data_IF_628726143315
#
_entry.id   IF_628726143315
#
_cell.length_a   1.000
_cell.length_b   1.000
_cell.length_c   1.000
_cell.angle_alpha   90.00
_cell.angle_beta   90.00
_cell.angle_gamma   90.00
#
_symmetry.space_group_name_H-M   'P 1'
#
loop_
_entity.id
_entity.type
_entity.pdbx_description
1 polymer ?
#
# COMPACT_ATOMS: atom_id res chain seq x y z
N UNK A 1 39.28 52.98 51.85
CA UNK A 1 39.13 52.18 52.20
C UNK A 1 37.44 51.80 50.59
N UNK A 2 37.74 51.41 49.64
CA UNK A 2 36.49 51.07 48.49
C UNK A 2 35.69 50.03 48.92
N UNK A 3 34.61 50.15 49.22
CA UNK A 3 33.70 49.21 48.87
C UNK A 3 32.76 48.71 47.94
N UNK A 4 33.71 48.33 46.83
CA UNK A 4 32.53 47.43 45.91
C UNK A 4 31.35 46.67 45.82
N UNK A 5 30.22 47.49 45.66
CA UNK A 5 28.82 46.26 45.56
C UNK A 5 28.96 45.58 44.70
N UNK A 6 28.89 44.18 44.37
CA UNK A 6 29.14 43.23 43.62
C UNK A 6 27.34 43.15 43.33
N UNK A 7 26.64 43.94 42.58
CA UNK A 7 25.80 43.64 41.78
C UNK A 7 25.42 42.62 40.80
N UNK A 8 25.12 41.02 41.31
CA UNK A 8 25.33 39.64 41.07
C UNK A 8 23.54 39.45 39.92
N UNK A 9 23.86 39.95 38.50
CA UNK A 9 22.90 40.36 37.67
C UNK A 9 22.78 38.26 37.19
N UNK A 10 21.86 37.95 37.60
CA UNK A 10 20.90 36.46 37.51
C UNK A 10 20.39 36.83 36.27
N UNK A 11 21.43 36.42 35.13
CA UNK A 11 20.47 36.44 33.72
C UNK A 11 19.68 34.94 33.73
N UNK A 12 18.41 35.47 34.08
CA UNK A 12 17.81 33.79 33.54
C UNK A 12 17.82 33.51 31.82
N UNK A 13 18.13 31.90 32.07
CA UNK A 13 18.01 31.62 30.45
C UNK A 13 16.53 31.35 30.52
N UNK A 14 15.72 31.74 29.59
CA UNK A 14 14.84 32.12 29.02
C UNK A 14 14.92 30.95 27.89
N UNK A 15 15.03 29.57 27.87
CA UNK A 15 14.80 28.95 26.98
C UNK A 15 13.62 29.24 25.56
N UNK A 16 13.69 29.01 23.99
CA UNK A 16 12.59 29.66 23.73
C UNK A 16 11.91 28.55 23.98
N UNK A 17 10.35 28.56 23.77
CA UNK A 17 9.92 27.80 23.97
C UNK A 17 9.40 27.26 22.85
N UNK A 18 9.82 26.38 21.74
CA UNK A 18 9.45 25.54 20.54
C UNK A 18 7.72 25.33 20.64
N UNK A 19 7.21 26.11 19.21
CA UNK A 19 5.84 25.79 19.27
C UNK A 19 5.47 24.48 19.27
N UNK A 20 4.25 24.09 20.00
CA UNK A 20 3.77 22.66 19.87
C UNK A 20 3.66 22.35 18.46
N UNK A 21 3.98 21.24 17.97
CA UNK A 21 3.62 20.38 16.58
C UNK A 21 2.22 20.63 16.58
N UNK A 22 1.50 21.37 15.60
CA UNK A 22 0.10 21.56 15.50
C UNK A 22 -0.82 19.83 15.04
N UNK A 23 -1.17 18.77 15.58
CA UNK A 23 -1.57 17.68 14.90
C UNK A 23 -2.79 17.85 14.32
N UNK A 24 -3.33 19.04 14.51
CA UNK A 24 -4.96 18.68 13.88
C UNK A 24 -4.38 19.32 12.42
N UNK A 25 -3.84 20.28 11.92
CA UNK A 25 -3.65 20.67 11.20
C UNK A 25 -3.22 19.64 10.24
N UNK A 26 -2.39 19.05 10.65
CA UNK A 26 -1.15 17.97 10.03
C UNK A 26 -2.54 16.65 9.63
N UNK A 27 -3.37 16.34 10.48
CA UNK A 27 -4.25 15.41 10.20
C UNK A 27 -5.12 15.77 9.22
N UNK A 28 -5.43 17.22 9.04
CA UNK A 28 -6.61 17.77 8.18
C UNK A 28 -5.83 17.71 6.37
N UNK A 29 -4.06 17.86 6.66
CA UNK A 29 -3.78 17.82 5.53
C UNK A 29 -3.41 16.10 4.93
N UNK A 30 -3.42 15.49 5.77
CA UNK A 30 -2.89 14.11 5.84
C UNK A 30 -3.49 13.23 5.68
N UNK A 31 -4.92 13.01 6.30
CA UNK A 31 -5.61 12.04 6.94
C UNK A 31 -7.11 12.43 6.63
N UNK A 32 -7.56 13.60 6.65
CA UNK A 32 -9.15 13.76 6.73
C UNK A 32 -9.84 13.20 5.50
N UNK A 33 -9.18 13.33 4.04
CA UNK A 33 -9.90 13.35 2.84
C UNK A 33 -9.77 11.40 3.02
N UNK A 34 -9.63 10.62 3.42
CA UNK A 34 -9.67 9.35 3.33
C UNK A 34 -10.85 8.86 4.60
N UNK A 35 -10.26 9.88 6.07
CA UNK A 35 -10.94 8.99 7.68
C UNK A 35 -11.84 9.89 8.13
N UNK A 36 -11.59 11.31 7.23
CA UNK A 36 -13.00 12.59 7.57
C UNK A 36 -12.62 13.66 8.63
N UNK A 37 -13.15 15.11 8.35
CA UNK A 37 -12.66 15.79 9.44
C UNK A 37 -12.28 15.60 10.50
N UNK A 38 -13.55 15.11 11.36
CA UNK A 38 -13.86 14.81 12.87
C UNK A 38 -13.28 13.06 13.46
N UNK A 39 -12.42 12.06 12.11
CA UNK A 39 -12.25 10.97 12.11
C UNK A 39 -13.51 10.01 12.12
N UNK A 40 -14.63 10.48 11.45
CA UNK A 40 -15.95 9.72 11.07
C UNK A 40 -15.77 8.50 10.33
N UNK A 41 -14.68 8.46 9.68
CA UNK A 41 -14.42 7.73 8.44
C UNK A 41 -14.73 8.51 7.20
N UNK A 42 -15.34 7.20 6.11
CA UNK A 42 -15.75 7.48 4.41
C UNK A 42 -15.33 6.81 3.82
N UNK A 43 -14.15 7.28 3.51
CA UNK A 43 -13.28 6.35 2.19
C UNK A 43 -12.38 5.65 3.13
N UNK A 44 -11.86 5.90 3.83
CA UNK A 44 -11.40 4.99 5.14
C UNK A 44 -12.09 4.57 6.67
N UNK A 45 -11.43 3.79 6.70
CA UNK A 45 -12.11 3.44 8.38
C UNK A 45 -12.59 4.54 9.31
N UNK A 46 -13.09 4.85 10.36
CA UNK A 46 -13.66 5.34 11.20
C UNK A 46 -12.27 5.28 12.55
N UNK A 47 -11.91 6.61 12.49
CA UNK A 47 -10.55 6.63 13.84
C UNK A 47 -11.29 7.07 14.86
N UNK A 48 -12.49 7.88 14.88
CA UNK A 48 -13.07 8.21 15.74
C UNK A 48 -14.05 7.44 17.17
N UNK A 49 -13.98 6.28 16.94
CA UNK A 49 -15.13 5.24 17.64
C UNK A 49 -14.04 5.13 19.03
N UNK A 50 -15.18 5.35 19.53
CA UNK A 50 -14.70 5.37 21.34
C UNK A 50 -13.92 3.94 21.61
N UNK A 51 -14.39 2.71 21.56
CA UNK A 51 -14.34 1.46 21.35
C UNK A 51 -12.64 0.85 20.21
N UNK A 52 -12.90 1.42 19.49
CA UNK A 52 -11.41 1.42 18.02
C UNK A 52 -10.16 2.29 19.33
N UNK A 53 -10.47 3.50 19.73
CA UNK A 53 -9.68 4.25 20.41
C UNK A 53 -9.13 3.19 21.84
N UNK A 54 -10.39 3.34 22.66
CA UNK A 54 -10.19 2.27 23.96
C UNK A 54 -9.18 0.97 23.64
N UNK A 55 -9.23 -0.14 22.37
CA UNK A 55 -8.63 -1.32 22.02
C UNK A 55 -7.45 -1.13 21.31
N UNK A 56 -6.77 -0.43 21.05
CA UNK A 56 -5.78 -0.09 20.52
C UNK A 56 -4.61 1.16 21.20
N UNK A 57 -2.84 0.72 21.46
CA UNK A 57 -2.02 0.89 21.87
C UNK A 57 -1.44 2.27 20.81
N UNK A 58 -0.75 2.87 21.43
CA UNK A 58 -0.37 4.80 20.77
C UNK A 58 0.50 4.46 19.72
N UNK A 59 1.80 3.04 19.97
CA UNK A 59 2.39 2.57 19.20
C UNK A 59 2.02 1.71 17.74
N UNK A 60 0.39 1.04 18.24
CA UNK A 60 0.13 0.47 16.97
C UNK A 60 -0.40 1.71 15.78
N UNK A 61 -0.85 3.12 16.47
CA UNK A 61 -1.11 3.71 16.05
C UNK A 61 0.24 4.81 14.71
N UNK A 62 1.13 4.86 15.56
CA UNK A 62 2.39 5.49 15.04
C UNK A 62 2.75 4.58 13.82
N UNK A 63 3.22 2.78 14.27
CA UNK A 63 3.50 2.37 13.48
C UNK A 63 2.53 2.16 12.07
N UNK A 64 1.19 2.16 12.45
CA UNK A 64 0.00 2.09 11.80
C UNK A 64 0.24 3.18 10.36
N UNK A 65 0.78 4.52 11.17
CA UNK A 65 1.42 5.93 10.30
C UNK A 65 2.01 5.67 9.26
N UNK A 66 2.99 5.15 9.88
CA UNK A 66 4.75 4.47 9.66
C UNK A 66 4.61 3.81 8.28
N UNK A 67 4.03 2.68 8.67
CA UNK A 67 4.07 1.46 7.70
C UNK A 67 3.14 1.55 6.53
N UNK A 68 1.79 2.37 6.51
CA UNK A 68 0.47 2.55 6.01
C UNK A 68 -0.28 0.72 5.99
N UNK A 69 -0.40 0.32 5.19
CA UNK A 69 -0.94 -1.18 4.75
C UNK A 69 -0.43 -1.06 3.15
N UNK A 70 0.52 -1.47 2.88
CA UNK A 70 1.07 -2.11 2.09
C UNK A 70 0.19 -2.93 0.73
N UNK A 71 -0.50 -2.51 -0.26
CA UNK A 71 -1.53 -3.52 -0.44
C UNK A 71 -2.63 -3.12 -0.79
N UNK A 72 -2.88 -2.18 0.02
CA UNK A 72 -4.18 -1.32 0.50
C UNK A 72 -4.49 0.43 -0.05
N UNK A 73 -5.28 1.16 0.39
CA UNK A 73 -4.92 2.30 0.07
C UNK A 73 -4.59 3.46 0.74
N UNK A 74 -4.12 3.17 2.18
CA UNK A 74 -3.95 3.67 3.64
C UNK A 74 -1.95 3.47 3.17
N UNK A 75 -1.74 4.97 2.35
CA UNK A 75 0.01 5.04 2.11
C UNK A 75 0.92 5.21 3.33
N UNK A 76 2.28 4.65 3.49
CA UNK A 76 3.17 4.88 4.46
C UNK A 76 3.50 6.26 4.83
N UNK A 77 3.53 7.34 5.45
CA UNK A 77 3.58 8.58 6.22
C UNK A 77 5.03 8.44 6.06
N UNK A 78 6.27 8.36 5.40
CA UNK A 78 7.70 8.29 5.91
C UNK A 78 8.22 9.31 6.12
N UNK A 79 7.58 10.36 5.26
CA UNK A 79 8.36 11.85 5.36
C UNK A 79 7.85 12.39 6.41
N UNK A 80 6.54 12.25 7.33
CA UNK A 80 6.53 13.21 8.57
C UNK A 80 7.58 12.62 9.65
N UNK A 81 7.81 13.37 10.40
CA UNK A 81 9.32 13.62 11.79
C UNK A 81 8.00 12.95 13.09
N UNK A 82 9.06 12.24 13.59
CA UNK A 82 8.69 11.66 14.80
C UNK A 82 7.33 12.42 15.38
N UNK A 83 7.86 13.94 15.86
CA UNK A 83 7.26 14.30 16.48
C UNK A 83 5.56 14.80 15.76
N UNK A 84 5.59 14.60 14.61
CA UNK A 84 4.52 15.15 13.43
C UNK A 84 3.97 13.88 13.89
N UNK A 85 4.18 12.62 13.83
CA UNK A 85 3.55 11.62 14.13
C UNK A 85 3.03 11.45 15.37
N UNK A 86 3.33 11.94 16.12
CA UNK A 86 3.27 11.91 17.78
C UNK A 86 2.24 12.71 18.26
N UNK A 87 2.15 13.90 17.31
CA UNK A 87 0.96 15.07 17.14
C UNK A 87 0.07 14.50 16.80
N UNK A 88 -0.21 13.95 15.75
CA UNK A 88 -1.17 13.22 15.13
C UNK A 88 -1.98 12.78 15.82
N UNK A 89 -1.60 11.44 16.38
CA UNK A 89 -1.40 10.57 17.37
C UNK A 89 -2.14 11.13 18.62
N UNK A 90 -1.71 12.11 19.45
CA UNK A 90 -2.14 12.63 20.17
C UNK A 90 -3.91 13.23 19.51
N UNK A 91 -3.79 13.92 18.64
CA UNK A 91 -5.23 14.59 17.61
C UNK A 91 -5.86 13.59 18.12
N UNK A 92 -6.05 12.44 16.95
CA UNK A 92 -6.82 11.42 17.30
C UNK A 92 -7.05 10.77 18.53
N UNK A 93 -6.26 10.83 19.07
CA UNK A 93 -6.41 10.70 21.22
C UNK A 93 -7.81 11.48 21.51
N UNK A 94 -8.17 12.95 21.05
CA UNK A 94 -8.50 14.07 21.95
C UNK A 94 -10.15 13.35 21.35
N UNK A 95 -10.63 12.81 20.24
CA UNK A 95 -11.92 12.24 20.07
C UNK A 95 -12.34 11.22 21.15
N UNK A 96 -11.42 10.28 21.82
CA UNK A 96 -12.14 9.63 22.65
C UNK A 96 -12.32 10.02 23.97
N UNK A 97 -11.64 11.53 24.28
CA UNK A 97 -12.24 12.44 25.56
C UNK A 97 -13.41 12.24 25.89
N UNK A 98 -13.96 11.36 26.82
CA UNK A 98 -15.47 11.25 27.97
C UNK A 98 -14.39 12.34 29.10
N UNK A 99 -15.08 14.05 29.39
CA UNK A 99 -14.40 14.34 30.79
C UNK A 99 -13.85 13.82 31.87
N UNK A 100 -15.12 12.51 31.74
CA UNK A 100 -15.20 11.73 33.29
C UNK A 100 -14.07 10.58 33.36
N UNK A 101 -13.40 10.40 31.86
CA UNK A 101 -12.29 9.13 32.10
C UNK A 101 -10.82 9.99 31.19
N UNK A 102 -10.01 9.26 31.89
CA UNK A 102 -8.35 9.70 31.98
C UNK A 102 -8.05 8.72 30.85
N UNK A 103 -8.35 8.67 29.50
CA UNK A 103 -8.22 7.77 28.46
C UNK A 103 -6.91 7.77 28.05
N UNK A 104 -6.17 7.18 28.97
CA UNK A 104 -4.83 6.14 28.92
C UNK A 104 -4.54 5.13 27.80
N UNK A 105 -4.17 5.46 26.77
CA UNK A 105 -4.29 4.56 25.56
C UNK A 105 -3.64 2.49 26.26
N UNK A 106 -4.39 2.09 25.92
CA UNK A 106 -3.89 0.10 26.10
C UNK A 106 -2.42 -0.01 26.27
N UNK A 107 -1.73 -0.34 27.51
CA UNK A 107 -0.47 -0.98 26.65
C UNK A 107 -0.71 -2.56 26.97
N UNK A 108 0.08 -2.95 26.08
CA UNK A 108 -0.26 -4.44 25.32
C UNK A 108 1.46 -4.53 25.70
N UNK A 109 1.50 -6.38 26.21
CA UNK A 109 2.45 -6.83 26.08
C UNK A 109 3.30 -7.16 24.76
N UNK A 110 4.33 -7.00 24.94
CA UNK A 110 5.18 -7.09 23.48
C UNK A 110 5.83 -9.05 23.34
N UNK A 111 5.52 -9.82 24.67
CA UNK A 111 5.63 -11.36 24.51
C UNK A 111 4.25 -12.12 23.60
N UNK A 112 5.21 -12.88 22.77
CA UNK A 112 4.09 -13.61 22.07
C UNK A 112 2.90 -14.50 22.44
N UNK A 113 1.82 -14.60 22.00
CA UNK A 113 0.89 -15.75 22.21
C UNK A 113 1.42 -17.16 21.94
N UNK A 114 0.99 -18.26 23.14
CA UNK A 114 1.84 -19.17 22.65
C UNK A 114 0.42 -20.20 22.17
N UNK A 115 -0.28 -20.37 21.13
CA UNK A 115 -1.21 -20.98 20.75
C UNK A 115 -0.58 -22.17 19.58
N UNK A 116 -1.54 -23.16 19.28
CA UNK A 116 -1.43 -23.97 17.78
C UNK A 116 -1.97 -23.29 16.53
N UNK A 117 -1.19 -23.35 15.59
CA UNK A 117 -1.33 -22.45 14.49
C UNK A 117 -2.00 -23.66 13.55
N UNK A 118 -2.16 -24.73 13.82
CA UNK A 118 -3.17 -25.82 12.74
C UNK A 118 -4.40 -25.70 13.34
N UNK A 119 -4.25 -25.80 14.41
CA UNK A 119 -5.96 -25.70 15.29
C UNK A 119 -6.41 -24.12 15.13
N UNK A 120 -5.60 -23.03 15.51
CA UNK A 120 -6.00 -21.82 14.69
C UNK A 120 -6.36 -21.61 13.13
N UNK A 121 -5.95 -22.55 11.98
CA UNK A 121 -6.02 -22.11 11.07
C UNK A 121 -7.46 -22.96 10.69
N UNK A 122 -8.22 -23.46 11.36
CA UNK A 122 -9.36 -24.32 10.97
C UNK A 122 -10.35 -23.87 11.99
N UNK A 123 -10.07 -23.09 13.07
CA UNK A 123 -11.07 -22.11 13.71
C UNK A 123 -11.15 -20.73 12.88
N UNK A 124 -10.35 -20.29 12.40
CA UNK A 124 -9.85 -19.01 11.45
C UNK A 124 -11.01 -19.72 10.13
N UNK A 125 -10.75 -20.35 9.42
CA UNK A 125 -11.78 -20.84 8.31
C UNK A 125 -13.08 -20.91 8.47
N UNK A 126 -13.67 -21.51 10.08
CA UNK A 126 -14.92 -21.64 10.27
C UNK A 126 -15.47 -19.82 11.06
N UNK A 127 -14.57 -19.17 11.37
CA UNK A 127 -14.90 -18.03 11.86
C UNK A 127 -14.78 -16.57 11.32
N UNK A 128 -13.71 -16.32 10.83
CA UNK A 128 -13.02 -15.20 10.55
C UNK A 128 -12.82 -15.41 8.92
N UNK A 129 -12.90 -16.32 8.17
CA UNK A 129 -12.45 -16.71 6.46
C UNK A 129 -13.88 -15.82 5.62
N UNK A 130 -15.16 -15.75 6.23
CA UNK A 130 -16.50 -15.28 5.85
C UNK A 130 -16.09 -13.92 5.18
N UNK A 131 -15.48 -12.97 6.35
CA UNK A 131 -15.10 -11.61 6.57
C UNK A 131 -13.65 -11.30 5.84
N UNK A 132 -12.81 -11.94 6.30
CA UNK A 132 -11.07 -11.60 6.67
C UNK A 132 -10.59 -12.27 5.13
N UNK A 133 -11.41 -13.22 4.62
CA UNK A 133 -11.05 -13.79 3.46
C UNK A 133 -10.48 -15.08 4.00
N UNK A 134 -10.36 -16.03 2.93
CA UNK A 134 -9.64 -17.36 3.41
C UNK A 134 -8.15 -17.71 3.07
N UNK A 135 -7.58 -16.52 3.06
CA UNK A 135 -6.06 -16.34 3.36
C UNK A 135 -5.17 -15.26 4.11
N UNK A 136 -6.80 -14.14 4.96
CA UNK A 136 -6.29 -13.20 5.79
C UNK A 136 -6.16 -11.50 4.78
N UNK A 137 -6.79 -11.84 3.36
CA UNK A 137 -6.90 -11.08 2.66
C UNK A 137 -7.59 -9.67 2.58
N UNK A 138 -9.09 -9.76 3.82
CA UNK A 138 -9.87 -8.84 3.90
C UNK A 138 -10.81 -8.52 2.84
N UNK A 139 -11.22 -7.37 2.79
CA UNK A 139 -12.68 -7.04 1.84
C UNK A 139 -11.98 -7.13 0.81
N UNK A 140 -12.21 -7.54 -0.29
CA UNK A 140 -11.53 -7.44 -1.56
C UNK A 140 -11.18 -6.14 -2.47
N UNK A 141 -10.38 -5.90 -3.12
CA UNK A 141 -9.59 -4.59 -3.54
C UNK A 141 -9.01 -3.92 -2.54
N UNK A 142 -8.78 -2.46 -3.11
CA UNK A 142 -7.83 -2.15 -1.68
C UNK A 142 -8.29 -1.50 -0.82
N UNK A 143 -9.22 -1.64 -0.16
CA UNK A 143 -9.89 -0.94 1.25
C UNK A 143 -10.58 -0.18 0.44
N UNK A 144 -11.22 0.19 -0.74
CA UNK A 144 -11.77 1.57 -1.12
C UNK A 144 -12.76 0.94 -2.05
N UNK A 145 -14.36 1.41 -2.28
CA UNK A 145 -14.70 0.90 -3.33
C UNK A 145 -15.52 2.55 -3.83
N UNK A 146 -14.59 3.38 -4.66
CA UNK A 146 -15.46 4.60 -5.57
C UNK A 146 -15.75 4.03 -6.64
N UNK A 147 -16.19 3.09 -7.01
CA UNK A 147 -16.66 2.35 -8.10
C UNK A 147 -17.69 1.18 -7.76
N UNK A 148 -17.84 0.54 -6.72
CA UNK A 148 -18.61 -0.27 -6.25
C UNK A 148 -19.65 -0.18 -4.65
N UNK A 149 -20.65 -0.41 -4.78
CA UNK A 149 -21.61 -0.29 -3.62
C UNK A 149 -20.35 -0.90 -2.50
N UNK A 150 -20.59 -0.18 -1.25
CA UNK A 150 -20.23 -0.85 -0.03
C UNK A 150 -21.55 -1.71 0.75
N UNK A 151 -21.25 -2.91 0.93
CA UNK A 151 -22.34 -4.00 1.73
C UNK A 151 -22.18 -4.06 3.42
N UNK A 152 -20.67 -3.30 3.69
CA UNK A 152 -20.69 -2.90 5.20
C UNK A 152 -20.35 -1.88 5.28
N UNK A 153 -20.51 -0.83 6.69
CA UNK A 153 -20.16 0.55 6.63
C UNK A 153 -18.35 0.05 7.29
N UNK A 154 -17.83 -1.07 7.19
CA UNK A 154 -16.47 -1.15 7.52
C UNK A 154 -15.94 -2.36 7.10
N UNK A 155 -14.88 -2.50 6.07
CA UNK A 155 -14.12 -3.40 5.30
C UNK A 155 -13.73 -4.46 6.48
N UNK A 156 -13.77 -5.43 6.45
CA UNK A 156 -12.40 -6.23 7.41
C UNK A 156 -11.18 -6.20 6.55
N UNK A 157 -10.43 -5.45 7.51
CA UNK A 157 -9.02 -5.36 7.39
C UNK A 157 -8.41 -6.64 7.21
N UNK A 158 -7.22 -6.64 5.74
CA UNK A 158 -6.30 -7.71 5.69
C UNK A 158 -5.22 -7.98 6.68
N UNK A 159 -5.69 -9.14 7.31
CA UNK A 159 -4.64 -9.41 8.68
C UNK A 159 -3.70 -10.07 7.92
N UNK A 160 -3.47 -10.83 6.53
CA UNK A 160 -2.05 -10.80 6.26
C UNK A 160 -0.92 -9.90 5.74
N UNK A 161 -2.26 -8.73 6.06
CA UNK A 161 -1.39 -7.30 5.52
C UNK A 161 0.31 -7.22 6.44
N UNK A 162 1.24 -7.20 6.13
CA UNK A 162 2.37 -6.89 6.61
C UNK A 162 2.46 -5.44 7.25
N UNK A 163 2.04 -4.46 6.88
CA UNK A 163 1.93 -3.12 8.03
C UNK A 163 1.03 -3.83 8.81
N UNK A 164 0.15 -4.36 9.12
CA UNK A 164 -0.89 -4.76 10.00
C UNK A 164 -0.02 -5.49 10.98
N UNK A 165 0.08 -6.62 10.42
CA UNK A 165 1.08 -7.29 11.49
C UNK A 165 1.98 -7.08 12.26
N UNK A 166 3.08 -6.10 11.39
CA UNK A 166 4.61 -5.27 12.24
C UNK A 166 3.53 -4.45 12.88
N UNK A 167 2.13 -4.05 13.19
CA UNK A 167 1.86 -2.62 13.92
C UNK A 167 1.29 -3.44 15.14
N UNK A 168 0.14 -4.35 15.20
CA UNK A 168 -0.60 -4.92 15.98
C UNK A 168 0.71 -5.88 16.75
N UNK A 169 0.30 -6.13 18.26
CA UNK A 169 1.20 -6.63 18.85
C UNK A 169 -0.10 -8.29 18.61
N UNK A 170 0.72 -9.49 19.56
CA UNK A 170 -0.36 -10.17 19.81
C UNK A 170 -1.51 -10.39 20.72
N UNK A 171 -1.16 -9.79 21.91
CA UNK A 171 -1.72 -9.05 23.00
C UNK A 171 -2.97 -8.23 22.48
N UNK A 172 -2.48 -7.18 21.35
CA UNK A 172 -3.79 -6.81 21.15
C UNK A 172 -4.93 -7.07 20.33
N UNK A 173 -4.01 -8.55 19.40
CA UNK A 173 -5.18 -9.38 18.43
C UNK A 173 -5.75 -10.05 19.46
N UNK A 174 -5.28 -10.80 20.65
CA UNK A 174 -6.14 -11.69 21.26
C UNK A 174 -7.04 -10.63 22.15
N UNK A 175 -6.52 -9.67 22.73
CA UNK A 175 -7.95 -8.80 23.31
C UNK A 175 -8.80 -8.03 22.21
N UNK A 176 -8.81 -7.97 20.40
CA UNK A 176 -9.99 -7.71 20.03
C UNK A 176 -10.59 -8.94 19.89
N UNK A 177 -10.04 -9.81 19.76
CA UNK A 177 -10.59 -11.28 19.52
C UNK A 177 -11.49 -11.36 21.00
N UNK A 178 -11.35 -11.22 21.90
CA UNK A 178 -11.26 -11.87 23.22
C UNK A 178 -13.16 -10.63 23.53
N UNK A 179 -12.31 -9.31 23.33
CA UNK A 179 -13.82 -8.16 23.28
C UNK A 179 -14.98 -8.06 22.15
N UNK A 180 -14.27 -8.27 21.03
CA UNK A 180 -14.89 -7.53 19.67
C UNK A 180 -14.48 -6.35 19.13
N UNK A 181 -15.24 -5.75 18.41
CA UNK A 181 -15.24 -4.19 18.14
C UNK A 181 -17.03 -3.82 18.05
N UNK A 182 -17.50 -2.53 19.37
CA UNK A 182 -18.44 -2.27 18.73
C UNK A 182 -18.81 -1.39 17.85
N UNK A 183 -19.95 -1.23 17.30
CA UNK A 183 -20.59 -1.00 16.13
C UNK A 183 -19.78 -1.34 14.62
N UNK A 184 -19.28 -2.73 14.62
CA UNK A 184 -18.46 -3.82 13.94
C UNK A 184 -19.36 -4.80 13.72
N UNK A 185 -19.31 -5.57 12.62
CA UNK A 185 -19.69 -6.90 12.54
C UNK A 185 -18.78 -8.07 13.31
N UNK A 186 -17.60 -7.13 14.13
CA UNK A 186 -16.66 -8.13 14.73
C UNK A 186 -16.74 -8.15 16.05
N UNK A 187 -17.75 -8.93 16.68
CA UNK A 187 -18.24 -8.89 17.63
C UNK A 187 -16.88 -10.23 18.36
N UNK A 188 -17.56 -10.07 20.12
CA UNK A 188 -16.40 -11.28 20.55
C UNK A 188 -16.40 -12.55 20.99
N UNK A 189 -15.52 -13.55 20.28
CA UNK A 189 -15.22 -14.92 20.18
C UNK A 189 -15.39 -15.32 21.49
N UNK A 190 -15.23 -15.11 22.38
CA UNK A 190 -15.26 -15.24 23.72
C UNK A 190 -16.96 -15.58 24.36
N UNK A 191 -17.45 -14.23 23.86
CA UNK A 191 -18.73 -14.41 24.11
C UNK A 191 -19.49 -15.62 23.03
N UNK A 192 -19.33 -15.46 21.96
CA UNK A 192 -19.01 -16.81 20.62
C UNK A 192 -19.45 -18.48 21.27
N UNK A 193 -18.66 -18.31 21.97
CA UNK A 193 -17.66 -19.94 22.78
C UNK A 193 -16.87 -20.03 22.06
N UNK A 194 -15.85 -19.44 21.88
CA UNK A 194 -14.53 -19.76 21.79
C UNK A 194 -13.66 -19.70 23.00
N UNK A 195 -12.91 -20.86 23.47
CA UNK A 195 -11.88 -20.19 24.61
C UNK A 195 -10.33 -19.83 24.36
N UNK A 196 -10.22 -18.90 25.37
CA UNK A 196 -9.06 -18.21 25.07
C UNK A 196 -8.10 -19.23 24.80
N UNK A 197 -7.83 -20.96 24.43
CA UNK A 197 -7.02 -21.28 23.92
C UNK A 197 -7.25 -21.12 22.70
N UNK A 198 -8.41 -21.51 22.12
CA UNK A 198 -8.92 -21.03 21.06
C UNK A 198 -8.60 -19.89 20.19
N UNK A 199 -8.41 -19.05 21.04
CA UNK A 199 -8.07 -17.25 20.42
C UNK A 199 -6.87 -17.16 20.51
N UNK A 200 -6.01 -17.98 21.63
CA UNK A 200 -4.40 -17.94 21.37
C UNK A 200 -4.05 -18.44 20.03
N UNK A 201 -4.48 -19.34 19.61
CA UNK A 201 -4.20 -21.01 18.86
C UNK A 201 -4.76 -19.70 17.21
N UNK A 202 -5.87 -19.10 17.23
CA UNK A 202 -5.98 -18.12 16.23
C UNK A 202 -5.16 -17.28 15.80
N UNK A 203 -4.71 -16.56 17.07
CA UNK A 203 -3.56 -15.71 17.18
C UNK A 203 -2.36 -16.44 16.29
N UNK A 204 -1.92 -17.02 17.09
CA UNK A 204 -1.01 -17.96 16.32
C UNK A 204 -0.58 -18.17 14.69
N UNK A 205 -2.10 -18.68 14.10
CA UNK A 205 -2.60 -18.56 13.03
C UNK A 205 -2.18 -17.49 12.11
N UNK A 206 -2.86 -16.22 12.62
CA UNK A 206 -2.53 -15.13 11.90
C UNK A 206 -1.27 -14.60 11.81
N UNK A 207 -0.46 -15.04 13.12
CA UNK A 207 0.99 -14.74 13.13
C UNK A 207 1.92 -15.56 11.90
N UNK A 208 1.53 -16.74 11.90
CA UNK A 208 2.04 -17.44 10.97
C UNK A 208 2.10 -16.93 9.43
N UNK A 209 1.57 -15.96 9.11
CA UNK A 209 1.38 -15.25 7.72
C UNK A 209 2.04 -13.85 7.71
N UNK A 210 2.90 -14.00 8.80
CA UNK A 210 4.26 -12.94 9.05
C UNK A 210 5.79 -13.86 7.87
N UNK A 211 5.48 -14.95 8.53
CA UNK A 211 6.25 -16.36 8.19
C UNK A 211 6.32 -16.64 6.82
N UNK A 212 4.21 -16.76 5.74
CA UNK A 212 4.35 -16.92 5.07
C UNK A 212 4.79 -15.64 3.41
N UNK A 213 4.12 -14.37 4.41
CA UNK A 213 4.76 -12.93 3.82
C UNK A 213 6.49 -12.47 4.52
N UNK A 214 6.84 -13.80 5.21
CA UNK A 214 8.22 -14.14 5.10
C UNK A 214 8.95 -14.13 3.59
N UNK A 215 7.80 -14.48 2.50
CA UNK A 215 8.12 -14.07 1.17
C UNK A 215 7.27 -13.81 0.96
N UNK A 216 8.27 -12.18 0.26
CA UNK A 216 7.58 -10.70 -0.10
C UNK A 216 6.61 -10.39 0.54
N UNK A 217 7.52 -9.41 1.60
CA UNK A 217 7.34 -8.23 1.87
C UNK A 217 7.75 -7.38 0.24
N UNK A 218 7.54 -6.53 -0.54
CA UNK A 218 7.85 -6.69 -2.05
C UNK A 218 9.35 -5.88 -1.77
N UNK A 219 9.45 -7.13 -2.39
CA UNK A 219 10.58 -7.27 -3.28
C UNK A 219 10.19 -5.90 -4.39
N UNK A 220 10.07 -4.56 -3.84
CA UNK A 220 10.39 -3.40 -4.76
C UNK A 220 11.57 -3.98 -5.16
N UNK A 221 11.43 -4.73 -7.23
CA UNK A 221 12.71 -5.70 -7.58
C UNK A 221 13.49 -4.70 -7.49
N UNK A 222 13.62 -4.12 -6.61
CA UNK A 222 15.42 -3.04 -6.64
C UNK A 222 16.38 -3.62 -7.54
N UNK A 223 16.24 -4.54 -7.68
CA UNK A 223 17.29 -5.24 -8.21
C UNK A 223 16.96 -5.59 -10.30
N UNK A 224 15.44 -5.26 -10.60
CA UNK A 224 15.39 -5.39 -11.67
C UNK A 224 14.19 -3.71 -12.27
N UNK A 225 15.76 -3.65 -13.47
CA UNK A 225 15.87 -2.72 -14.32
C UNK A 225 14.00 -2.03 -14.29
N UNK A 226 13.65 -0.96 -14.22
CA UNK A 226 12.52 0.14 -14.25
C UNK A 226 11.73 0.45 -15.99
N UNK A 227 13.07 -0.61 -17.09
CA UNK A 227 12.78 -0.65 -18.39
C UNK A 227 13.08 -2.03 -18.60
N UNK A 228 12.35 -2.85 -19.62
CA UNK A 228 12.87 -3.59 -20.31
C UNK A 228 13.48 -3.25 -21.86
N UNK A 229 14.65 -3.72 -21.91
CA UNK A 229 15.24 -3.08 -23.26
C UNK A 229 15.93 -4.63 -24.14
N UNK A 230 16.12 -4.61 -25.33
CA UNK A 230 16.94 -5.69 -25.66
C UNK A 230 17.46 -4.65 -27.39
N UNK A 231 18.47 -5.32 -27.62
CA UNK A 231 19.39 -4.45 -28.91
C UNK A 231 18.89 -5.40 -29.92
N UNK A 232 18.65 -4.60 -30.83
CA UNK A 232 17.93 -5.43 -32.18
C UNK A 232 19.53 -5.43 -33.46
N UNK A 233 19.51 -6.36 -34.02
CA UNK A 233 20.83 -6.81 -35.30
C UNK A 233 19.91 -5.97 -36.59
N UNK A 234 18.39 -5.82 -36.54
CA UNK A 234 17.80 -5.03 -37.54
C UNK A 234 17.88 -3.60 -37.92
N UNK A 235 17.55 -2.88 -38.66
CA UNK A 235 17.22 -1.63 -38.89
C UNK A 235 16.14 -1.26 -38.11
N UNK A 236 16.19 -0.25 -37.20
CA UNK A 236 14.60 0.47 -36.93
C UNK A 236 13.53 0.28 -37.56
N UNK A 237 13.20 0.32 -38.66
CA UNK A 237 12.11 -0.05 -39.87
C UNK A 237 11.65 -1.65 -39.51
N UNK A 238 13.04 -2.15 -39.53
CA UNK A 238 12.66 -3.81 -39.77
C UNK A 238 12.02 -4.11 -38.47
N UNK A 239 13.18 -3.84 -37.34
CA UNK A 239 12.49 -4.31 -36.20
C UNK A 239 10.91 -3.61 -35.67
N UNK A 240 10.45 -2.58 -36.32
CA UNK A 240 8.93 -2.48 -35.90
C UNK A 240 8.55 -3.44 -37.03
N UNK A 241 8.52 -3.72 -37.90
CA UNK A 241 7.56 -4.97 -38.80
C UNK A 241 7.73 -5.95 -37.90
N UNK A 242 8.69 -6.86 -37.44
CA UNK A 242 8.92 -7.31 -36.60
C UNK A 242 8.02 -7.25 -35.34
N UNK A 243 8.22 -6.23 -34.68
CA UNK A 243 7.43 -6.32 -33.19
C UNK A 243 6.23 -6.14 -33.59
N UNK A 244 5.82 -5.67 -34.93
CA UNK A 244 4.11 -5.39 -35.52
C UNK A 244 3.66 -6.97 -35.60
N UNK A 245 4.52 -7.71 -36.49
CA UNK A 245 3.95 -9.56 -36.17
C UNK A 245 4.48 -10.07 -34.64
N UNK A 246 4.97 -9.46 -33.88
CA UNK A 246 4.86 -10.44 -32.65
C UNK A 246 3.82 -9.83 -31.86
N UNK A 247 3.37 -8.76 -31.67
CA UNK A 247 2.26 -7.77 -31.12
C UNK A 247 1.01 -8.86 -31.53
N UNK A 248 0.37 -9.08 -32.90
CA UNK A 248 -0.51 -9.36 -33.31
C UNK A 248 -0.22 -11.30 -32.75
N UNK A 249 0.78 -11.57 -32.65
CA UNK A 249 1.29 -12.86 -32.81
C UNK A 249 0.43 -13.08 -30.92
N UNK A 250 0.30 -12.44 -30.29
CA UNK A 250 0.62 -12.31 -28.73
C UNK A 250 -1.08 -11.85 -28.07
N UNK A 251 -1.76 -11.76 -29.38
CA UNK A 251 -3.24 -11.45 -28.78
C UNK A 251 -3.18 -9.91 -28.33
N UNK A 252 -2.26 -9.20 -28.76
CA UNK A 252 -2.40 -7.49 -28.82
C UNK A 252 -2.95 -7.08 -29.96
N UNK A 253 -4.04 -5.99 -30.09
CA UNK A 253 -4.15 -4.52 -30.89
C UNK A 253 -2.70 -3.87 -31.09
N UNK A 254 -2.72 -3.88 -31.94
CA UNK A 254 -1.82 -2.52 -32.74
C UNK A 254 -3.02 -1.58 -32.58
N UNK A 255 -2.23 -0.18 -31.98
CA UNK A 255 -3.44 0.99 -31.76
C UNK A 255 -2.96 1.59 -32.85
N UNK A 256 -1.72 2.36 -32.29
CA UNK A 256 -0.83 3.57 -33.49
C UNK A 256 0.96 2.93 -33.33
N UNK A 257 1.43 2.94 -34.64
CA UNK A 257 2.30 3.50 -34.59
C UNK A 257 3.11 5.26 -35.01
N UNK A 258 4.26 5.51 -34.38
CA UNK A 258 4.47 7.20 -34.52
C UNK A 258 5.80 7.03 -34.15
N UNK A 259 6.47 8.50 -34.92
CA UNK A 259 7.20 9.18 -34.75
C UNK A 259 7.38 9.63 -33.42
N UNK A 260 8.55 9.97 -32.50
CA UNK A 260 8.38 10.32 -31.27
C UNK A 260 8.16 12.05 -31.13
N UNK A 261 8.71 12.36 -32.47
CA UNK A 261 8.55 14.11 -32.71
C UNK A 261 7.39 14.18 -33.21
N UNK A 262 5.97 13.17 -33.83
CA UNK A 262 5.25 13.65 -34.35
C UNK A 262 4.56 14.61 -33.54
N UNK A 263 4.16 15.76 -34.63
CA UNK A 263 3.43 16.91 -33.79
C UNK A 263 4.59 18.10 -33.18
N UNK A 264 5.59 17.63 -33.22
CA UNK A 264 6.67 18.50 -32.37
C UNK A 264 7.66 19.41 -33.62
N UNK A 265 7.45 18.66 -34.75
CA UNK A 265 8.09 18.64 -36.45
C UNK A 265 6.97 19.15 -37.47
N UNK A 266 7.45 19.64 -38.50
CA UNK A 266 6.54 19.81 -40.11
C UNK A 266 6.55 18.11 -40.71
N UNK A 267 5.14 17.99 -40.34
CA UNK A 267 5.21 16.97 -41.42
C UNK A 267 5.98 15.96 -42.31
N UNK A 268 7.04 15.23 -42.13
CA UNK A 268 7.67 14.91 -42.97
C UNK A 268 9.12 15.35 -42.37
N UNK A 269 9.21 16.28 -41.79
CA UNK A 269 10.61 15.83 -41.01
C UNK A 269 10.69 14.99 -39.47
N UNK A 270 9.75 14.52 -39.57
CA UNK A 270 9.97 13.61 -38.13
C UNK A 270 11.10 12.75 -38.21
N UNK A 271 11.75 12.43 -37.15
CA UNK A 271 12.78 11.33 -36.54
C UNK A 271 12.28 10.06 -37.11
N UNK A 272 12.42 9.24 -38.04
CA UNK A 272 12.22 7.99 -38.30
C UNK A 272 13.50 6.98 -37.28
N UNK A 273 14.34 7.35 -36.75
CA UNK A 273 14.76 6.95 -36.15
C UNK A 273 14.52 6.49 -34.39
N UNK A 274 13.48 7.11 -34.13
CA UNK A 274 12.64 6.87 -32.81
C UNK A 274 11.27 6.79 -33.24
N UNK A 275 10.77 5.76 -32.81
CA UNK A 275 9.33 5.40 -33.18
C UNK A 275 9.32 4.58 -31.72
N UNK A 276 7.47 4.98 -31.43
CA UNK A 276 6.64 4.62 -30.38
C UNK A 276 5.45 3.85 -30.96
N UNK A 277 5.88 2.39 -30.81
CA UNK A 277 4.24 1.41 -31.10
C UNK A 277 3.63 0.92 -29.82
N UNK A 278 1.97 1.54 -29.79
CA UNK A 278 0.94 1.36 -29.07
C UNK A 278 0.39 0.13 -29.08
N UNK A 279 -0.10 -0.91 -28.17
CA UNK A 279 -0.68 -1.84 -28.40
C UNK A 279 -1.96 -2.03 -27.00
N UNK A 280 -2.38 -2.80 -27.11
CA UNK A 280 -2.88 -3.45 -26.06
C UNK A 280 -3.86 -5.05 -25.70
N UNK A 281 -3.45 -4.94 -25.14
CA UNK A 281 -4.38 -6.99 -24.73
C UNK A 281 -5.74 -6.37 -23.90
N UNK A 282 -6.43 -6.83 -24.73
CA UNK A 282 -8.01 -6.07 -23.83
C UNK A 282 -8.56 -6.94 -22.95
N UNK A 283 -7.81 -8.70 -23.58
CA UNK A 283 -8.30 -9.43 -21.86
C UNK A 283 -7.14 -9.10 -20.83
N UNK A 284 -5.88 -8.95 -20.99
CA UNK A 284 -5.52 -8.64 -19.99
C UNK A 284 -5.90 -7.35 -18.99
N UNK A 285 -5.88 -6.72 -19.51
CA UNK A 285 -6.43 -5.10 -20.11
C UNK A 285 -7.79 -5.55 -18.53
N UNK A 286 -8.50 -5.85 -18.96
CA UNK A 286 -10.16 -6.00 -18.23
C UNK A 286 -9.73 -6.32 -17.42
N UNK A 287 -8.91 -7.62 -16.69
CA UNK A 287 -8.75 -8.31 -15.54
C UNK A 287 -8.03 -7.19 -14.78
N UNK A 288 -6.81 -6.78 -15.47
CA UNK A 288 -5.97 -5.26 -14.62
C UNK A 288 -6.94 -4.59 -14.00
N UNK A 289 -7.62 -3.52 -14.59
CA UNK A 289 -8.65 -2.89 -14.22
C UNK A 289 -9.83 -2.86 -12.97
N UNK A 290 -10.35 -4.48 -12.83
CA UNK A 290 -10.86 -5.06 -12.15
C UNK A 290 -10.33 -5.00 -10.61
N UNK A 291 -8.67 -4.92 -10.47
CA UNK A 291 -8.14 -5.13 -9.66
C UNK A 291 -7.73 -4.05 -9.44
N UNK A 292 -7.25 -2.90 -10.16
CA UNK A 292 -6.71 -1.82 -9.71
C UNK A 292 -6.99 -0.59 -10.86
N UNK A 293 -8.58 0.30 -10.91
CA UNK A 293 -8.46 0.87 -12.01
C UNK A 293 -7.46 2.21 -12.42
N UNK A 294 -6.59 2.38 -11.07
CA UNK A 294 -5.20 3.43 -11.46
C UNK A 294 -4.32 2.66 -12.88
N UNK A 295 -3.82 1.43 -13.14
CA UNK A 295 -3.67 0.66 -13.93
C UNK A 295 -3.74 1.46 -15.33
N UNK A 296 -5.22 2.15 -15.33
CA UNK A 296 -5.00 2.73 -16.63
C UNK A 296 -4.42 4.09 -17.10
N UNK A 297 -3.18 4.25 -15.96
CA UNK A 297 -2.99 5.65 -16.03
C UNK A 297 -1.68 5.10 -17.41
N UNK A 298 -1.23 4.14 -17.42
CA UNK A 298 -0.45 3.27 -17.82
C UNK A 298 -0.55 2.32 -19.46
N UNK A 299 -1.47 3.12 -19.73
CA UNK A 299 -2.14 2.43 -21.22
C UNK A 299 -2.50 3.54 -22.37
N UNK A 300 -2.26 3.17 -23.44
CA UNK A 300 -2.25 1.41 -23.44
C UNK A 300 -0.70 1.24 -23.32
N UNK A 301 -0.28 -0.13 -23.80
CA UNK A 301 0.82 -0.46 -23.74
C UNK A 301 1.84 0.28 -25.12
N UNK A 302 2.90 0.61 -24.41
CA UNK A 302 4.27 1.12 -25.35
C UNK A 302 5.28 0.73 -24.91
N UNK A 303 6.13 0.26 -26.70
CA UNK A 303 7.04 -0.09 -27.16
C UNK A 303 7.68 0.70 -27.66
N UNK A 304 9.13 1.54 -27.94
CA UNK A 304 10.03 2.33 -28.49
C UNK A 304 11.04 1.79 -29.04
N UNK A 305 11.20 1.41 -30.59
CA UNK A 305 12.40 1.74 -31.23
C UNK A 305 13.06 2.88 -31.23
N UNK A 306 14.02 2.88 -31.45
CA UNK A 306 15.19 4.07 -31.11
C UNK A 306 16.45 3.46 -31.59
N UNK A 307 17.13 4.06 -32.72
CA UNK A 307 18.70 3.84 -32.32
C UNK A 307 19.24 4.76 -31.77
N UNK A 308 19.97 4.26 -30.91
CA UNK A 308 21.24 5.43 -30.33
C UNK A 308 22.76 4.46 -30.30
N UNK A 309 23.46 5.55 -30.48
CA UNK A 309 24.99 5.14 -30.65
C UNK A 309 25.62 4.11 -31.85
N UNK A 310 24.67 4.38 -32.63
CA UNK A 310 24.80 2.92 -33.77
C UNK A 310 24.49 1.55 -33.16
N UNK A 311 23.38 1.58 -32.42
CA UNK A 311 22.97 0.46 -31.58
C UNK A 311 21.59 0.69 -31.77
N UNK A 312 20.63 -0.33 -32.29
CA UNK A 312 19.06 -0.19 -32.26
C UNK A 312 18.58 -0.81 -31.27
N UNK A 313 17.73 -0.43 -30.24
CA UNK A 313 16.78 -0.24 -29.26
C UNK A 313 15.62 -0.69 -29.26
N UNK A 314 15.29 -1.74 -28.45
CA UNK A 314 13.59 -2.01 -28.04
C UNK A 314 13.50 -2.05 -26.99
N UNK A 315 12.33 -1.29 -26.35
CA UNK A 315 12.44 -0.77 -25.05
C UNK A 315 10.94 -0.38 -24.43
N UNK A 316 10.93 -0.78 -23.18
CA UNK A 316 9.39 -0.71 -22.53
C UNK A 316 9.85 -0.73 -21.24
N UNK A 317 8.28 -0.27 -20.48
CA UNK A 317 8.33 -0.33 -19.20
C UNK A 317 8.09 -1.67 -18.81
N UNK A 318 8.77 -2.05 -17.50
CA UNK A 318 8.82 -3.17 -16.89
C UNK A 318 7.63 -3.41 -15.72
N UNK A 319 6.37 -3.73 -16.43
CA UNK A 319 5.00 -3.92 -16.02
C UNK A 319 4.99 -4.53 -14.06
N UNK A 320 6.37 -5.37 -13.53
CA UNK A 320 6.42 -5.55 -12.04
C UNK A 320 6.88 -4.48 -11.34
N UNK A 321 7.46 -3.19 -11.98
CA UNK A 321 7.26 -1.62 -11.29
C UNK A 321 6.10 -1.57 -11.04
N UNK A 322 5.27 -1.80 -11.53
CA UNK A 322 4.14 -0.45 -11.48
C UNK A 322 3.14 -0.97 -10.41
N UNK A 323 3.43 -2.45 -10.01
CA UNK A 323 2.77 -2.44 -8.66
C UNK A 323 3.01 -2.04 -7.23
N UNK A 324 4.08 -1.54 -7.30
CA UNK A 324 4.80 -0.89 -6.54
C UNK A 324 4.74 0.78 -6.33
N UNK A 325 4.63 1.48 -7.76
CA UNK A 325 3.81 2.45 -8.14
C UNK A 325 2.19 2.80 -7.31
N UNK A 326 1.85 1.97 -7.60
CA UNK A 326 0.72 1.72 -6.79
C UNK A 326 -0.40 1.08 -5.14
N UNK A 327 1.17 0.64 -5.00
CA UNK A 327 1.02 0.53 -3.60
C UNK A 327 0.36 -0.98 -3.43
N UNK A 328 -0.01 -1.72 -4.40
CA UNK A 328 -1.01 -2.78 -4.65
C UNK A 328 -0.53 -3.86 -5.18
N UNK A 329 -0.27 -4.99 -3.95
CA UNK A 329 0.44 -6.54 -4.22
C UNK A 329 -0.69 -7.36 -4.96
N UNK A 330 -1.74 -6.90 -5.01
CA UNK A 330 -3.17 -7.86 -5.81
C UNK A 330 -2.40 -7.77 -7.29
N UNK A 331 -1.60 -6.56 -8.06
CA UNK A 331 -1.45 -6.68 -9.38
C UNK A 331 -0.03 -7.79 -9.57
N UNK A 332 0.74 -7.99 -8.51
CA UNK A 332 1.85 -8.45 -8.81
C UNK A 332 1.90 -9.99 -9.65
N UNK A 333 0.57 -10.49 -9.70
CA UNK A 333 0.55 -11.43 -10.10
C UNK A 333 0.73 -10.87 -11.92
N UNK A 334 -0.19 -10.46 -11.84
CA UNK A 334 -0.69 -9.80 -13.34
C UNK A 334 0.58 -8.65 -13.99
N UNK A 335 1.39 -8.39 -12.96
CA UNK A 335 2.73 -7.25 -13.58
C UNK A 335 3.98 -8.53 -13.75
N UNK A 336 3.90 -9.31 -13.17
CA UNK A 336 4.95 -10.69 -13.52
C UNK A 336 4.52 -11.34 -14.89
N UNK A 337 3.18 -11.41 -14.71
CA UNK A 337 2.60 -12.54 -16.27
C UNK A 337 2.73 -11.46 -17.01
N UNK A 338 2.36 -9.95 -17.48
CA UNK A 338 2.69 -9.19 -18.54
C UNK A 338 4.17 -8.99 -18.70
N UNK A 339 4.93 -8.67 -17.71
CA UNK A 339 6.47 -8.71 -17.83
C UNK A 339 7.21 -9.77 -18.50
N UNK A 340 6.37 -11.40 -18.72
CA UNK A 340 6.45 -12.27 -19.38
C UNK A 340 6.82 -11.93 -20.86
N UNK A 341 5.07 -12.12 -20.58
CA UNK A 341 4.84 -11.52 -22.35
C UNK A 341 5.62 -10.39 -22.78
N UNK A 342 6.27 -9.26 -22.41
CA UNK A 342 7.07 -8.47 -23.02
C UNK A 342 8.23 -8.77 -23.33
N UNK A 343 8.41 -9.57 -22.38
CA UNK A 343 10.18 -10.21 -22.71
C UNK A 343 10.13 -10.99 -23.96
N UNK A 344 9.36 -11.74 -23.92
CA UNK A 344 9.17 -12.67 -25.18
C UNK A 344 9.10 -12.09 -26.16
N UNK A 345 7.80 -11.11 -25.82
CA UNK A 345 7.75 -10.26 -27.24
C UNK A 345 9.00 -9.36 -27.73
N UNK A 346 9.40 -8.84 -26.65
CA UNK A 346 10.83 -7.98 -26.98
C UNK A 346 11.94 -8.90 -27.80
N UNK A 347 12.13 -10.13 -27.56
CA UNK A 347 13.05 -11.27 -27.72
C UNK A 347 12.76 -11.88 -29.03
N UNK A 348 11.40 -12.31 -29.26
CA UNK A 348 10.95 -12.71 -30.92
C UNK A 348 10.78 -11.80 -32.12
N UNK A 349 10.97 -10.30 -31.59
CA UNK A 349 11.24 -8.71 -32.40
C UNK A 349 12.45 -8.60 -32.58
N UNK A 350 13.23 -8.87 -31.88
CA UNK A 350 14.75 -8.83 -31.94
C UNK A 350 15.85 -10.26 -32.88
N UNK A 351 15.01 -11.77 -32.29
CA UNK A 351 15.83 -12.83 -33.14
C UNK A 351 15.07 -12.55 -34.45
#
# INVERSE_FOLDING_TARGET
>A
MYRILLLVVIAGLVQPVQAAVDGARLYTQNCAACHGAKGAGGVGVPLSLHDFLDSISDEYLRKTIRLGRPGRVMPAFRMLSDDDVNAIVQHIRSWGHKPERVHTAPVFSAQSVKGDALRGKALFAKNCASCHGANGEGGAGTGVTMSRPRNLPILAPALNNPGFLAAASDEMIKATLMKGRDNTPMASFLKQGLSEQDINDVVAYVRAYERSSGAKTAEVLTSESAVIVRESPYSVEETVANLKSTILGNNFRLIRIQPLDQGFVDKGKENKSRIMVYSCNFNFLNEALKVDPRVGLFLPCRVTVMEHKGKVLVMTVNPKRLSAIFNNSELNRLCEEMSKIYVEMLEEAVL
#
